data_IF_060234673592
#
_entry.id   IF_060234673592
#
_cell.length_a   1.000
_cell.length_b   1.000
_cell.length_c   1.000
_cell.angle_alpha   90.00
_cell.angle_beta   90.00
_cell.angle_gamma   90.00
#
_symmetry.space_group_name_H-M   'P 1'
#
loop_
_entity.id
_entity.type
_entity.pdbx_description
1 polymer ?
#
# COMPACT_ATOMS: atom_id res chain seq x y z
N UNK A 1 -3.83 -7.05 16.54
CA UNK A 1 -4.19 -6.92 15.28
C UNK A 1 -3.63 -7.67 14.25
N UNK A 2 -3.93 -8.45 13.65
CA UNK A 2 -3.80 -8.91 12.28
C UNK A 2 -3.41 -8.99 10.89
N UNK A 3 -2.64 -9.14 10.29
CA UNK A 3 -2.04 -8.61 9.22
C UNK A 3 -3.36 -7.79 7.65
N UNK A 4 -4.66 -8.60 8.05
CA UNK A 4 -5.55 -7.91 7.06
C UNK A 4 -5.91 -6.69 7.76
N UNK A 5 -6.12 -6.58 9.08
CA UNK A 5 -6.28 -5.10 9.41
C UNK A 5 -5.05 -4.25 9.43
N UNK A 6 -4.18 -4.44 8.98
CA UNK A 6 -2.63 -3.54 8.73
C UNK A 6 -3.05 -3.23 7.55
N UNK A 7 -3.15 -4.09 6.53
CA UNK A 7 -3.54 -4.02 5.42
C UNK A 7 -4.64 -3.00 4.96
N UNK A 8 -5.93 -2.84 5.93
CA UNK A 8 -7.10 -2.55 5.38
C UNK A 8 -6.85 -1.07 5.69
N UNK A 9 -6.03 -1.40 7.18
CA UNK A 9 -5.13 0.86 7.89
C UNK A 9 -4.57 1.23 6.74
N UNK A 10 -3.47 0.63 5.63
CA UNK A 10 -2.60 1.44 4.84
C UNK A 10 -3.81 1.82 4.30
N UNK A 11 -4.78 0.72 3.19
CA UNK A 11 -5.61 1.40 2.17
C UNK A 11 -6.46 2.75 2.85
N UNK A 12 -6.46 2.73 4.02
CA UNK A 12 -7.72 3.61 4.74
C UNK A 12 -6.18 4.99 4.62
N UNK A 13 -5.55 4.66 4.83
CA UNK A 13 -4.36 5.67 4.99
C UNK A 13 -4.10 5.97 3.88
N UNK A 14 -3.89 5.71 2.60
CA UNK A 14 -3.68 5.99 1.51
C UNK A 14 -4.82 7.33 0.81
N UNK A 15 -5.84 6.55 1.47
CA UNK A 15 -7.18 7.74 0.80
C UNK A 15 -7.05 8.86 1.83
N UNK A 16 -7.07 8.83 2.63
CA UNK A 16 -6.88 10.04 3.92
C UNK A 16 -5.91 11.01 3.85
N UNK A 17 -4.09 10.15 3.09
CA UNK A 17 -3.40 10.94 2.81
C UNK A 17 -2.63 11.23 3.98
N UNK A 18 -3.17 10.49 5.36
CA UNK A 18 -2.33 10.42 6.52
C UNK A 18 -0.86 10.05 6.74
N UNK A 19 0.12 10.74 6.24
CA UNK A 19 1.55 10.74 6.61
C UNK A 19 1.70 10.40 7.53
N UNK A 20 1.29 10.46 8.95
CA UNK A 20 1.57 9.91 10.06
C UNK A 20 1.44 8.60 9.96
N UNK A 21 0.42 7.61 9.99
CA UNK A 21 -0.06 6.51 9.43
C UNK A 21 0.59 6.04 8.58
N UNK A 22 0.94 6.09 7.75
CA UNK A 22 1.74 5.54 6.82
C UNK A 22 3.33 5.33 7.18
N UNK A 23 3.86 6.11 7.90
CA UNK A 23 5.16 6.40 8.43
C UNK A 23 4.97 5.14 9.57
N UNK A 24 4.13 4.98 10.32
CA UNK A 24 4.32 3.61 11.10
C UNK A 24 3.81 2.31 10.56
N UNK A 25 3.14 2.15 9.55
CA UNK A 25 2.99 1.08 8.88
C UNK A 25 3.79 0.75 8.29
N UNK A 26 4.09 1.82 7.66
CA UNK A 26 5.69 0.96 6.52
C UNK A 26 7.04 0.87 7.24
N UNK A 27 7.79 -0.08 6.89
CA UNK A 27 9.03 -0.62 7.36
C UNK A 27 10.03 0.59 7.07
N UNK A 28 11.09 0.80 7.09
CA UNK A 28 11.71 1.82 7.19
C UNK A 28 12.46 1.71 5.78
N UNK A 29 12.77 0.66 5.26
CA UNK A 29 13.34 0.04 4.21
C UNK A 29 12.31 -0.60 3.02
N UNK A 30 11.35 -0.22 3.38
CA UNK A 30 9.97 -0.36 2.37
C UNK A 30 10.35 0.30 0.99
N UNK A 31 10.36 -0.24 -0.02
CA UNK A 31 10.00 -0.58 -1.50
C UNK A 31 8.11 -0.68 -1.36
N UNK A 32 7.74 0.51 -3.06
CA UNK A 32 6.76 0.00 -3.74
C UNK A 32 7.66 -0.22 -5.31
N UNK A 33 7.02 -0.87 -5.34
CA UNK A 33 6.54 -1.13 -7.20
C UNK A 33 5.53 -0.35 -7.51
N UNK A 34 5.73 0.69 -8.45
CA UNK A 34 4.45 1.21 -8.94
C UNK A 34 3.89 0.27 -10.21
N UNK A 35 2.31 0.32 -9.83
CA UNK A 35 1.50 -0.26 -10.63
C UNK A 35 1.44 -0.06 -12.21
N UNK A 36 1.53 1.45 -12.38
CA UNK A 36 1.50 1.93 -13.65
C UNK A 36 2.88 1.89 -14.17
N UNK A 37 3.73 2.26 -13.39
CA UNK A 37 5.25 2.72 -14.19
C UNK A 37 6.37 1.49 -14.15
N UNK A 38 5.63 0.63 -13.10
CA UNK A 38 7.09 -0.20 -12.47
C UNK A 38 8.07 -0.05 -11.85
N UNK A 39 8.26 1.35 -11.89
CA UNK A 39 9.12 1.89 -10.55
C UNK A 39 9.15 1.70 -9.74
N UNK A 40 10.31 1.93 -9.00
CA UNK A 40 10.76 1.57 -7.46
C UNK A 40 10.67 2.76 -6.40
N UNK A 41 9.73 2.91 -5.75
CA UNK A 41 9.32 3.97 -5.12
C UNK A 41 10.08 3.38 -3.24
N UNK A 42 11.02 4.46 -2.77
CA UNK A 42 11.15 4.22 -1.56
C UNK A 42 10.41 4.61 -0.63
N UNK A 43 10.38 4.41 0.74
CA UNK A 43 9.60 4.89 2.14
C UNK A 43 9.38 6.50 1.61
N UNK A 44 10.95 7.20 1.95
CA UNK A 44 10.58 8.95 1.86
C UNK A 44 9.72 9.48 0.35
N UNK A 45 10.34 8.65 -0.65
CA UNK A 45 9.47 9.44 -2.16
C UNK A 45 7.97 9.11 -2.13
N UNK A 46 7.54 7.81 -1.50
CA UNK A 46 5.71 7.37 -0.90
C UNK A 46 5.49 8.31 -0.47
N UNK A 47 5.91 8.83 0.70
CA UNK A 47 5.42 9.97 2.08
C UNK A 47 5.52 10.83 1.38
N UNK A 48 6.67 11.51 0.88
CA UNK A 48 6.34 12.92 -0.11
C UNK A 48 5.43 12.38 -0.84
N UNK A 49 5.30 12.24 -2.20
CA UNK A 49 4.75 11.90 -2.77
C UNK A 49 2.84 12.20 -2.40
N UNK A 50 2.52 11.43 -1.13
CA UNK A 50 1.07 11.52 -0.58
C UNK A 50 1.03 12.52 0.03
N UNK A 51 1.81 13.25 0.79
CA UNK A 51 2.20 14.67 1.58
C UNK A 51 1.66 15.03 0.66
N UNK A 52 2.21 15.62 -0.64
CA UNK A 52 2.18 16.89 -1.55
C UNK A 52 0.81 16.90 -1.49
N UNK A 53 -0.14 15.58 -2.11
CA UNK A 53 -1.25 15.76 -2.62
C UNK A 53 -0.97 15.41 -4.35
N UNK A 54 0.16 15.06 -4.32
CA UNK A 54 0.36 14.61 -6.06
C UNK A 54 -0.44 13.89 -6.11
N UNK A 55 -0.33 12.39 -5.48
CA UNK A 55 -1.24 11.13 -5.84
C UNK A 55 -2.33 11.23 -4.31
N UNK A 56 -3.73 11.58 -5.04
CA UNK A 56 -4.86 11.23 -3.79
C UNK A 56 -5.46 10.35 -4.37
N UNK A 57 -5.64 9.22 -3.68
CA UNK A 57 -6.86 8.42 -3.84
C UNK A 57 -8.05 8.63 -3.23
N UNK A 58 -8.91 8.68 -4.06
CA UNK A 58 -10.81 8.85 -3.48
C UNK A 58 -11.31 7.61 -2.97
N UNK A 59 -11.22 6.33 -4.14
CA UNK A 59 -11.34 5.03 -3.23
C UNK A 59 -10.25 3.98 -3.47
N UNK A 60 -10.16 2.89 -2.98
CA UNK A 60 -9.73 1.63 -3.12
C UNK A 60 -10.03 0.68 -2.22
N UNK A 61 -11.27 -0.35 -3.07
CA UNK A 61 -12.05 -1.73 -2.60
C UNK A 61 -10.99 -2.55 -2.99
N UNK A 62 -9.98 -3.47 -1.92
CA UNK A 62 -9.80 -4.55 -1.89
C UNK A 62 -10.88 -5.37 -2.16
N UNK A 63 -10.61 -6.71 -2.85
CA UNK A 63 -11.42 -7.73 -2.96
C UNK A 63 -10.50 -9.30 -2.92
N UNK A 64 -11.09 -10.16 -2.79
CA UNK A 64 -9.96 -11.60 -3.02
C UNK A 64 -8.94 -11.76 -2.56
N UNK A 65 -9.03 -11.44 -0.92
CA UNK A 65 -7.78 -11.26 0.05
C UNK A 65 -7.42 -12.55 0.43
N UNK A 66 -6.29 -13.16 0.03
CA UNK A 66 -5.98 -14.22 1.06
C UNK A 66 -4.13 -14.17 1.62
N UNK A 67 -4.49 -14.69 2.77
CA UNK A 67 -3.33 -14.19 3.84
C UNK A 67 -2.60 -15.51 4.35
N UNK A 68 -1.17 -15.54 3.83
CA UNK A 68 -0.04 -16.59 4.29
C UNK A 68 0.52 -16.05 5.63
N UNK A 69 0.44 -16.26 6.69
CA UNK A 69 1.06 -16.33 8.00
C UNK A 69 2.69 -17.30 8.16
N UNK A 70 3.52 -16.73 8.19
CA UNK A 70 4.74 -17.36 8.25
C UNK A 70 5.31 -16.52 9.47
N UNK A 71 5.69 -17.44 10.58
CA UNK A 71 6.31 -16.92 11.54
C UNK A 71 6.03 -15.31 11.90
N UNK A 72 7.66 -14.99 11.11
CA UNK A 72 7.74 -13.20 11.12
C UNK A 72 7.02 -12.52 10.40
N UNK A 73 6.90 -13.31 9.06
CA UNK A 73 6.23 -12.54 7.35
C UNK A 73 4.58 -12.76 7.36
N UNK A 74 4.02 -12.04 6.68
CA UNK A 74 3.09 -12.74 6.15
C UNK A 74 2.93 -12.39 4.82
N UNK A 75 2.04 -12.71 4.13
CA UNK A 75 2.37 -12.13 2.17
C UNK A 75 0.71 -12.18 2.13
N UNK A 76 -0.09 -10.98 1.96
CA UNK A 76 -1.37 -10.90 1.30
C UNK A 76 -1.35 -10.71 -0.30
N UNK A 77 -2.11 -11.44 -0.89
CA UNK A 77 -2.33 -11.09 -2.35
C UNK A 77 -3.48 -11.06 -2.19
N UNK A 78 -3.86 -10.10 -3.39
CA UNK A 78 -5.87 -9.79 -3.60
C UNK A 78 -5.44 -9.07 -4.80
N UNK A 79 -6.71 -8.46 -4.98
CA UNK A 79 -7.25 -7.26 -6.06
C UNK A 79 -7.92 -6.25 -5.21
N UNK A 80 -7.04 -5.24 -6.31
CA UNK A 80 -8.04 -3.81 -5.64
C UNK A 80 -8.67 -3.13 -6.95
N UNK A 81 -9.85 -1.91 -6.69
CA UNK A 81 -10.52 -1.17 -7.66
C UNK A 81 -9.96 0.00 -7.23
N UNK A 82 -8.99 0.81 -7.51
CA UNK A 82 -8.54 2.49 -6.87
C UNK A 82 -9.06 3.41 -8.26
N UNK A 83 -9.40 4.42 -7.53
CA UNK A 83 -9.77 5.19 -8.66
C UNK A 83 -8.78 6.66 -7.16
N UNK A 84 -8.79 7.68 -8.27
CA UNK A 84 -7.89 8.91 -8.09
C UNK A 84 -7.42 9.84 -8.73
N UNK A 85 -6.39 10.68 -8.42
CA UNK A 85 -5.84 11.71 -9.21
C UNK A 85 -4.35 11.81 -8.96
N UNK A 86 -3.65 12.02 -10.48
CA UNK A 86 -2.43 12.62 -10.44
C UNK A 86 -2.83 13.86 -10.88
N UNK A 87 -2.10 14.96 -9.93
CA UNK A 87 -2.55 16.31 -10.12
C UNK A 87 -3.83 16.55 -10.45
N UNK A 88 -4.34 16.93 -11.43
CA UNK A 88 -5.49 17.47 -12.17
C UNK A 88 -6.14 16.08 -13.09
N UNK A 89 -5.20 14.88 -13.19
CA UNK A 89 -6.15 14.06 -13.81
C UNK A 89 -6.49 12.90 -13.58
N UNK A 90 -7.48 12.93 -13.06
CA UNK A 90 -8.38 11.41 -12.71
C UNK A 90 -7.42 10.13 -13.31
N UNK A 91 -7.85 9.22 -12.57
CA UNK A 91 -7.43 8.07 -12.60
C UNK A 91 -8.32 6.71 -12.48
N UNK A 92 -8.71 5.55 -12.85
CA UNK A 92 -9.09 4.28 -12.21
C UNK A 92 -7.91 3.20 -13.20
N UNK A 93 -7.85 2.40 -12.00
CA UNK A 93 -7.13 1.52 -12.38
C UNK A 93 -7.61 -0.26 -11.41
N UNK A 94 -7.89 -1.04 -12.30
CA UNK A 94 -7.87 -2.41 -11.50
C UNK A 94 -6.82 -3.03 -11.39
N UNK A 95 -6.30 -3.50 -10.27
CA UNK A 95 -4.77 -4.43 -10.20
C UNK A 95 -4.87 -5.28 -8.79
N UNK A 96 -4.40 -6.34 -9.87
CA UNK A 96 -3.64 -7.28 -8.63
C UNK A 96 -2.19 -7.11 -7.42
N UNK A 97 -2.68 -7.23 -6.51
CA UNK A 97 -1.40 -7.03 -6.11
C UNK A 97 -0.95 -8.08 -4.71
N UNK A 98 0.52 -7.64 -4.41
CA UNK A 98 1.00 -8.80 -2.80
C UNK A 98 1.91 -7.16 -2.28
N UNK A 99 1.35 -8.00 -1.01
CA UNK A 99 1.45 -6.91 -0.11
C UNK A 99 2.68 -8.10 1.19
N UNK A 100 3.44 -7.56 1.16
CA UNK A 100 4.76 -8.39 2.55
C UNK A 100 4.67 -7.69 3.55
N UNK A 101 4.27 -8.56 4.53
CA UNK A 101 4.06 -8.12 5.88
C UNK A 101 5.62 -8.36 6.57
N UNK A 102 5.86 -7.81 7.41
CA UNK A 102 7.12 -8.32 8.67
C UNK A 102 6.37 -7.95 10.27
N UNK A 103 6.88 -9.07 11.12
CA UNK A 103 6.91 -8.74 12.64
C UNK A 103 8.17 -8.25 12.83
N UNK A 104 8.19 -6.58 13.13
CA UNK A 104 9.50 -6.17 13.81
C UNK A 104 8.59 -5.80 15.35
N UNK A 105 8.98 -6.07 16.43
CA UNK A 105 8.85 -5.32 18.04
C UNK A 105 7.36 -5.42 18.05
N UNK A 106 7.18 -6.71 17.54
CA UNK A 106 5.69 -7.38 17.67
C UNK A 106 4.37 -6.33 16.98
N UNK A 107 5.13 -5.75 16.38
CA UNK A 107 4.04 -4.71 15.14
C UNK A 107 4.46 -5.73 13.59
N UNK A 108 3.30 -5.85 12.89
CA UNK A 108 3.13 -5.53 11.40
C UNK A 108 3.67 -4.84 10.80
N UNK A 109 4.55 -4.42 9.98
CA UNK A 109 5.32 -3.34 8.93
C UNK A 109 5.26 -3.63 7.36
N UNK A 110 4.53 -3.26 6.48
CA UNK A 110 4.74 -3.50 5.60
C UNK A 110 6.52 -3.31 4.97
N UNK A 111 6.59 -4.54 3.98
CA UNK A 111 7.97 -4.02 3.60
C UNK A 111 8.38 -3.84 2.13
N UNK A 112 7.41 -4.79 1.60
CA UNK A 112 7.67 -4.53 0.04
C UNK A 112 5.65 -4.40 -0.50
N UNK A 113 5.52 -3.96 -1.48
CA UNK A 113 4.24 -3.93 -1.94
C UNK A 113 4.36 -3.33 -3.53
N UNK A 114 3.81 -4.50 -4.35
CA UNK A 114 3.90 -4.60 -5.62
C UNK A 114 2.27 -4.38 -6.49
N UNK A 115 2.31 -3.88 -7.25
CA UNK A 115 0.30 -4.36 -8.26
C UNK A 115 0.89 -4.83 -9.63
N UNK A 116 0.09 -5.02 -10.18
CA UNK A 116 0.44 -5.43 -11.42
C UNK A 116 -1.57 -4.98 -12.11
N UNK A 117 -1.25 -3.74 -13.19
CA UNK A 117 -2.98 -3.90 -13.84
C UNK A 117 -3.65 -5.01 -14.48
N UNK A 118 -4.53 -5.27 -14.72
CA UNK A 118 -5.48 -6.49 -14.55
C UNK A 118 -6.73 -5.55 -15.53
#
# INVERSE_FOLDING_TARGET
>A
MNTLDTDKQFFDALIAGDVQALNRILADDFILIDVMSGSEITKPAFLAATGSGQVKFEAIEPADNRVRLYQTTAIITGRTQMKGRLGDAPFAATSRYTHVFVSLQNEWRLATAQGTPI
#
